data_IF_705971121229
#
_entry.id   IF_705971121229
#
_cell.length_a   1.000
_cell.length_b   1.000
_cell.length_c   1.000
_cell.angle_alpha   90.00
_cell.angle_beta   90.00
_cell.angle_gamma   90.00
#
_symmetry.space_group_name_H-M   'P 1'
#
loop_
_entity.id
_entity.type
_entity.pdbx_description
1 polymer ?
#
# COMPACT_ATOMS: atom_id res chain seq x y z
N UNK A 1 -11.80 -12.57 4.42
CA UNK A 1 -12.56 -13.71 3.90
C UNK A 1 -11.96 -15.04 3.98
N UNK A 2 -10.20 -15.13 3.60
CA UNK A 2 -9.81 -16.56 3.90
C UNK A 2 -8.98 -16.39 5.09
N UNK A 3 -8.41 -15.12 5.73
CA UNK A 3 -7.68 -15.55 7.10
C UNK A 3 -8.78 -15.73 8.21
N UNK A 4 -10.04 -14.95 8.11
CA UNK A 4 -11.38 -15.29 9.05
C UNK A 4 -12.04 -16.96 9.13
N UNK A 5 -11.18 -17.37 8.04
CA UNK A 5 -11.39 -18.89 7.93
C UNK A 5 -10.87 -19.82 8.10
N UNK A 6 -9.14 -19.70 7.78
CA UNK A 6 -8.38 -20.70 8.12
C UNK A 6 -7.00 -20.57 8.40
N UNK A 7 -7.25 -19.16 9.27
CA UNK A 7 -6.58 -18.42 9.96
C UNK A 7 -5.58 -17.77 9.37
N UNK A 8 -4.28 -16.89 10.36
CA UNK A 8 -3.41 -15.81 9.50
C UNK A 8 -2.36 -16.83 9.40
N UNK A 9 -2.13 -17.63 9.78
CA UNK A 9 -0.85 -18.53 9.71
C UNK A 9 -1.00 -19.31 8.21
N UNK A 10 -1.98 -19.75 7.89
CA UNK A 10 -2.31 -20.49 6.38
C UNK A 10 -2.63 -19.63 5.47
N UNK A 11 -2.47 -18.05 5.69
CA UNK A 11 -2.88 -17.09 4.96
C UNK A 11 -1.38 -16.02 4.45
N UNK A 12 -0.33 -16.33 5.29
CA UNK A 12 0.80 -15.31 5.41
C UNK A 12 1.07 -15.13 4.05
N UNK A 13 1.10 -15.46 2.85
CA UNK A 13 1.43 -15.13 1.73
C UNK A 13 0.35 -14.03 1.09
N UNK A 14 -1.27 -14.34 1.35
CA UNK A 14 -2.22 -13.18 1.06
C UNK A 14 -1.67 -11.83 1.91
N UNK A 15 -1.49 -12.23 2.99
CA UNK A 15 -1.08 -11.15 4.06
C UNK A 15 0.48 -10.04 3.60
N UNK A 16 1.33 -10.81 3.04
CA UNK A 16 2.46 -9.77 2.31
C UNK A 16 2.65 -9.54 1.45
N UNK A 17 1.28 -10.12 0.42
CA UNK A 17 0.57 -9.42 -0.96
C UNK A 17 -0.15 -8.40 -0.29
N UNK A 18 -0.96 -8.34 -0.12
CA UNK A 18 -1.99 -7.14 0.86
C UNK A 18 -0.98 -6.13 0.70
N UNK A 19 0.21 -6.30 2.14
CA UNK A 19 0.51 -5.25 2.82
C UNK A 19 1.10 -4.64 1.73
N UNK A 20 2.27 -5.58 1.05
CA UNK A 20 3.40 -4.75 -0.16
C UNK A 20 2.37 -4.05 -1.66
N UNK A 21 1.16 -4.68 -1.73
CA UNK A 21 0.25 -3.96 -2.58
C UNK A 21 -0.46 -2.54 -1.97
N UNK A 22 -1.05 -2.70 -1.07
CA UNK A 22 -1.64 -1.56 -0.08
C UNK A 22 -0.78 -0.02 -0.18
N UNK A 23 0.90 -0.60 0.64
CA UNK A 23 1.58 0.50 0.51
C UNK A 23 2.01 0.74 -1.24
N UNK A 24 2.58 0.87 -1.57
CA UNK A 24 2.53 0.76 -3.27
C UNK A 24 1.70 2.12 -3.47
N UNK A 25 0.69 0.97 -3.58
CA UNK A 25 -0.85 2.01 -4.07
C UNK A 25 -1.31 3.20 -3.57
N UNK A 26 -1.21 3.17 -2.86
CA UNK A 26 -1.36 4.14 -1.65
C UNK A 26 -0.02 5.55 -1.79
N UNK A 27 1.01 5.37 -2.09
CA UNK A 27 1.55 6.06 -2.58
C UNK A 27 1.34 6.50 -3.83
N UNK A 28 0.62 6.00 -4.63
CA UNK A 28 0.67 6.46 -5.74
C UNK A 28 -0.91 7.48 -5.88
N UNK A 29 -1.70 6.56 -5.00
CA UNK A 29 -2.60 7.77 -4.87
C UNK A 29 -2.68 9.11 -4.17
N UNK A 30 -1.47 8.98 -3.27
CA UNK A 30 -1.15 10.25 -2.70
C UNK A 30 -0.92 11.19 -3.92
N UNK A 31 0.33 10.87 -4.57
CA UNK A 31 0.81 11.41 -5.72
C UNK A 31 -0.12 12.03 -6.90
N UNK A 32 -1.14 11.29 -7.39
CA UNK A 32 -1.90 11.61 -8.60
C UNK A 32 -3.17 12.66 -7.49
N UNK A 33 -3.27 12.23 -6.41
CA UNK A 33 -4.18 13.28 -5.41
C UNK A 33 -3.44 14.83 -5.62
N UNK A 34 -1.80 14.54 -5.31
CA UNK A 34 -0.98 15.99 -5.02
C UNK A 34 -1.49 16.41 -6.43
N UNK A 35 -0.79 16.03 -7.10
CA UNK A 35 -0.83 16.14 -8.92
C UNK A 35 -2.18 16.97 -9.27
N UNK A 36 -3.24 16.39 -9.16
CA UNK A 36 -4.40 17.01 -9.75
C UNK A 36 -4.45 18.22 -8.54
N UNK A 37 -4.75 18.13 -7.65
CA UNK A 37 -5.12 19.43 -6.70
C UNK A 37 -3.96 20.37 -7.37
N UNK A 38 -2.79 20.55 -7.36
CA UNK A 38 -2.12 21.86 -7.78
C UNK A 38 -2.80 22.18 -9.05
N UNK A 39 -3.14 21.29 -10.36
CA UNK A 39 -3.66 21.30 -11.08
C UNK A 39 -5.07 22.40 -11.04
N UNK A 40 -6.29 21.65 -10.42
CA UNK A 40 -7.35 22.34 -10.63
C UNK A 40 -7.77 23.78 -9.43
N UNK A 41 -6.86 24.07 -8.35
CA UNK A 41 -6.89 24.89 -7.00
C UNK A 41 -5.66 25.47 -6.70
N UNK A 42 -5.69 26.85 -6.76
CA UNK A 42 -4.40 27.98 -6.14
C UNK A 42 -4.75 28.42 -5.01
N UNK A 43 -3.43 29.45 -4.61
CA UNK A 43 -3.07 30.34 -3.11
C UNK A 43 -3.70 29.61 -1.89
N UNK A 44 -4.88 29.89 -1.20
CA UNK A 44 -5.39 29.25 0.04
C UNK A 44 -6.14 28.18 0.07
N UNK A 45 -6.65 27.87 -0.57
CA UNK A 45 -8.04 26.47 -0.99
C UNK A 45 -6.85 25.56 -1.50
N UNK A 46 -5.83 26.07 -2.22
CA UNK A 46 -5.09 24.81 -2.63
C UNK A 46 -4.17 24.48 -1.24
N UNK A 47 -3.64 25.61 -0.31
CA UNK A 47 -2.77 24.93 0.31
C UNK A 47 -3.94 24.07 1.77
N UNK A 48 -5.08 24.77 2.46
CA UNK A 48 -6.15 24.20 2.98
C UNK A 48 -6.01 22.56 2.46
N UNK A 49 -6.43 22.34 1.19
CA UNK A 49 -6.45 20.87 0.26
C UNK A 49 -5.52 19.74 0.56
N UNK A 50 -4.23 20.53 0.52
CA UNK A 50 -3.13 19.96 0.61
C UNK A 50 -2.53 19.26 2.04
N UNK A 51 -2.91 20.31 2.89
CA UNK A 51 -3.33 19.83 4.25
C UNK A 51 -4.11 18.66 4.83
N UNK A 52 -5.42 18.84 4.51
CA UNK A 52 -6.31 17.96 4.42
C UNK A 52 -5.58 16.64 3.64
N UNK A 53 -5.05 16.33 2.71
CA UNK A 53 -4.49 15.66 1.72
C UNK A 53 -3.59 14.65 2.46
N UNK A 54 -2.25 15.70 3.17
CA UNK A 54 -1.53 15.13 4.09
C UNK A 54 -2.18 14.45 5.86
N UNK A 55 -3.30 14.68 6.13
CA UNK A 55 -4.29 14.29 7.03
C UNK A 55 -4.49 13.29 6.82
N UNK A 56 -5.13 12.52 5.27
CA UNK A 56 -6.10 11.29 5.15
C UNK A 56 -4.35 10.56 4.73
N UNK A 57 -3.13 11.11 4.66
CA UNK A 57 -2.40 10.08 4.00
C UNK A 57 -1.00 9.32 5.09
N UNK A 58 -1.48 10.33 6.10
CA UNK A 58 -1.14 9.80 7.23
C UNK A 58 -0.75 8.68 8.13
N UNK A 59 0.20 7.59 7.94
CA UNK A 59 0.18 6.70 8.37
C UNK A 59 1.62 5.55 8.64
N UNK A 60 1.97 4.95 9.08
CA UNK A 60 3.48 4.42 9.32
C UNK A 60 3.76 3.42 7.99
N UNK A 61 4.73 4.10 7.40
CA UNK A 61 5.31 3.09 6.58
C UNK A 61 5.78 1.65 6.96
N UNK A 62 5.78 1.04 6.08
CA UNK A 62 5.75 -0.81 6.17
C UNK A 62 7.37 -0.60 5.08
N UNK A 63 8.32 -1.28 5.78
CA UNK A 63 9.66 -2.05 4.97
C UNK A 63 9.16 -2.91 4.10
N UNK A 64 8.65 -2.61 2.62
CA UNK A 64 8.30 -3.24 1.76
C UNK A 64 9.47 -4.03 0.96
N UNK A 65 10.67 -3.42 1.31
CA UNK A 65 11.96 -4.66 0.58
C UNK A 65 11.69 -5.71 1.19
N UNK A 66 12.05 -5.87 2.45
CA UNK A 66 11.96 -6.81 3.65
C UNK A 66 10.92 -7.76 3.02
N UNK A 67 9.62 -7.27 3.00
CA UNK A 67 8.02 -8.13 2.69
C UNK A 67 8.26 -8.61 1.42
N UNK A 68 9.01 -8.14 0.26
CA UNK A 68 8.96 -8.52 -0.76
C UNK A 68 9.90 -9.68 -1.26
N UNK A 69 11.15 -9.90 -0.25
CA UNK A 69 11.45 -11.03 -0.22
C UNK A 69 11.15 -12.21 0.48
N UNK A 70 10.41 -12.19 1.86
CA UNK A 70 9.72 -12.96 2.59
C UNK A 70 8.38 -13.74 1.68
N UNK A 71 8.22 -12.81 0.31
CA UNK A 71 7.07 -13.60 -0.27
C UNK A 71 7.69 -13.90 -1.43
N UNK A 72 8.97 -13.70 -1.94
CA UNK A 72 9.56 -14.19 -3.20
C UNK A 72 10.55 -15.50 -2.89
N UNK A 73 10.34 -15.67 -1.14
CA UNK A 73 11.30 -16.70 -0.81
C UNK A 73 9.99 -17.66 -1.05
N UNK A 74 9.14 -17.93 -0.92
CA UNK A 74 7.79 -19.02 -1.37
C UNK A 74 7.62 -19.35 -2.09
N UNK A 75 7.58 -18.00 -3.34
CA UNK A 75 7.22 -18.33 -4.60
C UNK A 75 8.52 -18.83 -5.89
N UNK A 76 9.22 -18.70 -4.89
CA UNK A 76 10.42 -19.13 -5.63
C UNK A 76 10.50 -20.79 -5.21
N UNK A 77 10.66 -20.83 -4.11
CA UNK A 77 10.52 -22.66 -3.57
C UNK A 77 9.27 -23.11 -4.14
N UNK A 78 8.00 -22.58 -4.95
CA UNK A 78 6.96 -22.67 -5.57
C UNK A 78 7.24 -23.29 -6.99
N UNK A 79 8.10 -22.12 -7.55
CA UNK A 79 8.54 -22.09 -8.88
C UNK A 79 7.18 -21.73 -9.95
N UNK A 80 5.99 -21.36 -9.07
CA UNK A 80 4.69 -21.26 -9.49
C UNK A 80 4.35 -19.73 -8.64
N UNK A 81 3.30 -19.24 -9.41
CA UNK A 81 2.59 -17.93 -8.31
C UNK A 81 1.53 -18.90 -7.70
N UNK A 82 1.44 -18.77 -5.89
CA UNK A 82 0.39 -19.12 -5.20
C UNK A 82 0.41 -17.95 -4.08
N UNK A 83 -1.04 -18.49 -3.59
CA UNK A 83 -2.25 -17.50 -2.59
C UNK A 83 -1.97 -17.85 -1.50
#
# INVERSE_FOLDING_TARGET
>A
KAIAKDGVDKNCQKLLYTQIFCQEAFNQIEAIAKETLVAIEHGDTLRMMLSSLRKFTRHTPINVIAKKREAADVIIAAERYVV
#
